data_IF_125854074899
#
_entry.id   IF_125854074899
#
_cell.length_a   1.000
_cell.length_b   1.000
_cell.length_c   1.000
_cell.angle_alpha   90.00
_cell.angle_beta   90.00
_cell.angle_gamma   90.00
#
_symmetry.space_group_name_H-M   'P 1'
#
loop_
_entity.id
_entity.type
_entity.pdbx_description
1 polymer ?
#
# COMPACT_ATOMS: atom_id res chain seq x y z
N UNK A 1 59.14 -26.99 16.13
CA UNK A 1 57.76 -26.89 15.97
C UNK A 1 57.12 -27.96 17.32
N UNK A 2 57.43 -27.45 18.32
CA UNK A 2 56.54 -28.01 19.75
C UNK A 2 56.75 -27.17 20.61
N UNK A 3 56.62 -25.69 20.17
CA UNK A 3 56.85 -24.72 21.47
C UNK A 3 54.91 -23.97 20.92
N UNK A 4 54.18 -23.80 19.99
CA UNK A 4 53.19 -23.33 19.50
C UNK A 4 51.62 -23.93 19.86
N UNK A 5 51.82 -25.68 20.06
CA UNK A 5 50.67 -26.08 20.45
C UNK A 5 50.27 -25.99 22.17
N UNK A 6 51.58 -25.45 22.85
CA UNK A 6 51.29 -25.57 24.09
C UNK A 6 50.28 -24.05 24.52
N UNK A 7 50.62 -22.74 23.30
CA UNK A 7 49.84 -21.97 23.91
C UNK A 7 48.59 -22.26 23.13
N UNK A 8 48.38 -22.77 22.41
CA UNK A 8 46.89 -22.88 21.77
C UNK A 8 46.03 -23.64 22.73
N UNK A 9 46.48 -24.58 23.05
CA UNK A 9 45.86 -25.01 24.39
C UNK A 9 45.43 -23.86 25.61
N UNK A 10 46.20 -23.47 26.17
CA UNK A 10 46.55 -22.79 27.28
C UNK A 10 45.22 -21.93 26.87
N UNK A 11 45.11 -21.37 25.68
CA UNK A 11 43.78 -20.39 25.04
C UNK A 11 42.73 -20.77 25.05
N UNK A 12 42.93 -21.80 24.67
CA UNK A 12 41.45 -22.59 24.55
C UNK A 12 41.03 -22.89 26.01
N UNK A 13 41.46 -23.79 26.49
CA UNK A 13 41.29 -24.25 28.50
C UNK A 13 40.59 -22.31 28.48
N UNK A 14 41.38 -21.29 28.76
CA UNK A 14 40.91 -20.08 29.05
C UNK A 14 39.51 -19.38 28.63
N UNK A 15 39.13 -19.39 27.53
CA UNK A 15 38.34 -19.48 26.13
C UNK A 15 37.24 -20.26 27.14
N UNK A 16 37.51 -21.80 27.83
CA UNK A 16 36.14 -22.52 28.03
C UNK A 16 36.24 -22.20 30.00
N UNK A 17 36.99 -21.62 30.30
CA UNK A 17 36.86 -21.47 31.89
C UNK A 17 36.24 -19.97 32.01
N UNK A 18 36.22 -18.93 30.38
CA UNK A 18 35.33 -17.92 30.88
C UNK A 18 33.61 -18.76 30.56
N UNK A 19 33.62 -19.17 29.64
CA UNK A 19 32.33 -19.79 29.34
C UNK A 19 31.58 -20.53 30.66
N UNK A 20 32.71 -21.00 31.61
CA UNK A 20 31.80 -21.71 32.77
C UNK A 20 31.48 -21.03 33.68
N UNK A 21 31.75 -19.40 33.56
CA UNK A 21 31.57 -18.22 34.84
C UNK A 21 30.14 -17.35 34.43
N UNK A 22 29.53 -17.53 33.46
CA UNK A 22 28.38 -16.98 32.74
C UNK A 22 27.42 -17.41 32.82
N UNK A 23 27.48 -18.67 33.43
CA UNK A 23 26.55 -19.89 33.59
C UNK A 23 26.05 -19.59 35.44
N UNK A 24 24.49 -18.74 35.36
CA UNK A 24 23.54 -18.72 35.90
C UNK A 24 23.39 -17.30 36.58
N UNK A 25 23.07 -16.37 35.31
CA UNK A 25 22.01 -15.04 35.75
C UNK A 25 20.51 -15.92 35.39
N UNK A 26 19.73 -16.79 36.09
CA UNK A 26 18.79 -16.88 35.84
C UNK A 26 18.18 -15.85 35.28
N UNK A 27 18.16 -15.44 33.88
CA UNK A 27 16.96 -14.55 33.25
C UNK A 27 15.87 -14.32 33.93
N UNK A 28 15.67 -13.40 34.83
CA UNK A 28 14.19 -13.04 35.36
C UNK A 28 13.63 -13.21 34.14
N UNK A 29 12.33 -14.37 34.27
CA UNK A 29 11.68 -14.37 32.82
C UNK A 29 10.98 -12.68 33.11
N UNK A 30 11.39 -12.24 31.89
CA UNK A 30 10.54 -10.66 31.98
C UNK A 30 9.02 -10.90 31.78
N UNK A 31 8.15 -10.87 33.11
CA UNK A 31 6.65 -10.93 33.00
C UNK A 31 6.15 -10.07 31.78
N UNK A 32 5.09 -10.79 31.01
CA UNK A 32 4.33 -10.56 30.12
C UNK A 32 4.05 -8.88 30.20
N UNK A 33 3.95 -8.25 29.92
CA UNK A 33 3.33 -6.92 29.94
C UNK A 33 1.80 -6.42 29.60
N UNK A 34 1.24 -6.13 30.70
CA UNK A 34 -0.16 -5.84 30.57
C UNK A 34 0.00 -5.04 29.43
N UNK A 35 -1.64 -5.40 28.70
CA UNK A 35 -1.99 -5.17 27.23
C UNK A 35 -3.12 -4.43 27.17
N UNK A 36 -3.84 -3.21 26.92
CA UNK A 36 -5.41 -2.91 26.52
C UNK A 36 -5.03 -2.94 24.98
N UNK A 37 -6.30 -4.08 24.66
CA UNK A 37 -6.77 -4.71 23.18
C UNK A 37 -7.49 -4.32 23.02
N UNK A 38 -7.81 -3.14 22.09
CA UNK A 38 -8.99 -2.44 21.54
C UNK A 38 -9.48 -3.12 20.21
N UNK A 39 -10.47 -3.89 19.82
CA UNK A 39 -10.66 -3.95 18.26
C UNK A 39 -11.81 -3.12 18.21
N UNK A 40 -11.61 -2.70 16.85
CA UNK A 40 -13.12 -1.65 16.11
C UNK A 40 -13.03 -2.90 14.90
N UNK A 41 -14.23 -2.95 14.50
CA UNK A 41 -14.52 -3.97 13.48
C UNK A 41 -15.81 -3.92 13.02
N UNK A 42 -16.45 -3.93 11.83
CA UNK A 42 -17.58 -3.83 11.07
C UNK A 42 -18.92 -5.25 11.47
N UNK A 43 -18.13 -5.87 11.36
CA UNK A 43 -18.97 -7.49 11.99
C UNK A 43 -20.41 -7.05 11.00
N UNK A 44 -20.13 -6.93 9.37
CA UNK A 44 -20.83 -6.45 8.91
C UNK A 44 -21.10 -7.09 7.43
N UNK A 45 -22.22 -6.91 6.60
CA UNK A 45 -22.29 -7.78 5.53
C UNK A 45 -21.28 -7.09 4.27
N UNK A 46 -20.17 -6.41 4.78
CA UNK A 46 -19.38 -5.12 3.09
C UNK A 46 -18.30 -5.52 3.81
N UNK A 47 -18.14 -6.73 4.42
CA UNK A 47 -16.49 -6.98 4.81
C UNK A 47 -16.28 -8.21 5.29
N UNK A 48 -15.30 -8.85 5.14
CA UNK A 48 -14.70 -10.22 6.05
C UNK A 48 -14.84 -10.42 7.70
N UNK A 49 -15.63 -10.92 8.28
CA UNK A 49 -15.89 -11.31 9.67
C UNK A 49 -14.41 -10.95 10.46
N UNK A 50 -14.68 -9.97 11.64
CA UNK A 50 -13.24 -10.39 12.89
C UNK A 50 -13.25 -11.80 13.89
N UNK A 51 -12.57 -12.64 13.02
CA UNK A 51 -12.50 -13.88 13.79
C UNK A 51 -11.29 -13.81 14.39
N UNK A 52 -11.74 -15.09 15.81
CA UNK A 52 -10.57 -15.21 16.65
C UNK A 52 -9.38 -15.66 16.26
N UNK A 53 -9.29 -16.45 15.18
CA UNK A 53 -8.69 -16.92 14.51
C UNK A 53 -7.50 -16.13 14.03
N UNK A 54 -8.20 -14.76 13.06
CA UNK A 54 -7.91 -13.76 13.18
C UNK A 54 -6.95 -12.79 14.13
N UNK A 55 -7.36 -13.01 14.59
CA UNK A 55 -7.24 -12.21 16.25
C UNK A 55 -5.99 -12.77 17.30
N UNK A 56 -5.82 -14.01 16.92
CA UNK A 56 -4.86 -14.85 17.36
C UNK A 56 -4.06 -14.34 18.10
N UNK A 57 -3.03 -13.92 17.58
CA UNK A 57 -1.74 -13.30 17.36
C UNK A 57 -1.88 -12.16 19.08
N UNK A 58 -2.87 -11.22 18.29
CA UNK A 58 -3.47 -10.22 19.30
C UNK A 58 -4.02 -10.65 21.02
N UNK A 59 -5.29 -11.76 20.85
CA UNK A 59 -5.63 -12.01 21.85
C UNK A 59 -4.76 -13.18 22.97
N UNK A 60 -3.23 -13.78 22.55
CA UNK A 60 -2.51 -14.43 23.24
C UNK A 60 -1.97 -13.68 23.47
N UNK A 61 -1.53 -12.36 23.21
CA UNK A 61 -0.58 -11.38 24.08
C UNK A 61 -1.18 -10.94 24.78
N UNK A 62 -2.50 -10.45 24.90
CA UNK A 62 -3.58 -9.80 25.75
C UNK A 62 -4.02 -10.34 26.78
N UNK A 63 -4.38 -12.02 26.97
CA UNK A 63 -4.25 -12.90 27.94
C UNK A 63 -3.08 -13.26 28.56
N UNK A 64 -1.82 -12.84 28.03
CA UNK A 64 -0.55 -13.46 28.66
C UNK A 64 0.10 -12.68 30.18
N UNK A 65 -0.63 -11.68 30.07
CA UNK A 65 -0.01 -10.80 31.51
C UNK A 65 -1.36 -11.42 32.65
N UNK A 66 -0.40 -11.41 34.01
CA UNK A 66 -1.69 -12.19 35.28
C UNK A 66 -2.28 -11.15 35.47
N UNK A 67 -2.53 -9.92 35.19
CA UNK A 67 -3.58 -8.64 35.46
C UNK A 67 -2.98 -7.54 34.77
N UNK A 68 -4.19 -6.99 34.79
CA UNK A 68 -4.35 -5.07 34.07
C UNK A 68 -4.47 -5.44 32.95
N UNK A 69 -5.00 -6.68 31.83
CA UNK A 69 -4.73 -6.26 30.51
C UNK A 69 -6.28 -6.38 30.56
N UNK A 70 -7.07 -6.04 29.34
CA UNK A 70 -8.40 -5.93 29.00
C UNK A 70 -8.54 -6.17 27.26
N UNK A 71 -9.89 -6.53 26.73
CA UNK A 71 -10.09 -6.64 25.87
C UNK A 71 -11.44 -5.79 25.48
N UNK A 72 -11.16 -5.42 24.28
CA UNK A 72 -12.75 -4.40 24.09
C UNK A 72 -13.15 -4.28 23.08
N UNK A 73 -14.29 -4.80 22.44
CA UNK A 73 -14.81 -4.98 20.97
C UNK A 73 -15.72 -3.53 20.69
N UNK A 74 -14.93 -2.91 19.96
CA UNK A 74 -16.01 -1.30 19.51
C UNK A 74 -16.82 -1.94 17.89
N UNK A 75 -18.03 -1.75 17.64
CA UNK A 75 -18.64 -1.92 16.72
C UNK A 75 -18.95 -0.53 15.73
N UNK A 76 -18.08 -0.55 14.69
CA UNK A 76 -18.22 0.57 13.30
C UNK A 76 -19.35 0.25 12.62
N UNK A 77 -20.51 0.50 13.18
CA UNK A 77 -21.79 0.68 12.60
C UNK A 77 -22.22 1.88 12.38
N UNK A 78 -23.29 2.38 11.68
CA UNK A 78 -23.99 4.12 12.06
C UNK A 78 -23.77 4.54 12.27
N UNK A 79 -23.83 4.04 13.80
CA UNK A 79 -23.85 4.62 15.13
C UNK A 79 -23.09 3.76 16.15
N UNK A 80 -22.00 3.87 16.05
CA UNK A 80 -20.34 3.01 16.63
C UNK A 80 -21.10 3.01 18.21
N UNK A 81 -20.79 2.06 18.95
CA UNK A 81 -20.44 1.25 20.17
C UNK A 81 -20.21 0.30 20.91
N UNK A 82 -19.67 0.65 22.17
CA UNK A 82 -18.64 -1.06 22.66
C UNK A 82 -19.60 -1.79 22.47
N UNK A 83 -19.65 -2.65 21.75
CA UNK A 83 -20.13 -4.23 21.81
C UNK A 83 -19.77 -5.32 23.10
N UNK A 84 -18.50 -5.18 23.84
CA UNK A 84 -18.37 -5.57 25.05
C UNK A 84 -16.98 -5.57 25.59
N UNK A 85 -16.23 -5.66 26.63
CA UNK A 85 -15.11 -5.29 27.34
C UNK A 85 -15.05 -6.14 28.98
N UNK A 86 -14.27 -6.59 28.94
CA UNK A 86 -13.41 -7.52 29.74
C UNK A 86 -12.10 -7.10 29.75
N UNK A 87 -12.10 -6.81 31.57
CA UNK A 87 -10.78 -6.52 32.30
C UNK A 87 -10.30 -7.58 33.43
N UNK A 88 -8.86 -8.39 33.19
CA UNK A 88 -8.66 -9.57 34.19
C UNK A 88 -7.52 -9.00 34.97
N UNK A 89 -8.13 -9.28 35.98
CA UNK A 89 -7.35 -9.47 37.24
C UNK A 89 -7.15 -10.70 37.86
N UNK A 90 -5.75 -11.36 37.93
CA UNK A 90 -5.32 -12.30 38.91
C UNK A 90 -5.01 -11.94 40.06
N UNK A 91 -5.63 -12.59 41.39
CA UNK A 91 -5.60 -12.30 42.35
C UNK A 91 -4.30 -13.31 43.21
N UNK A 92 -4.58 -14.14 42.70
CA UNK A 92 -3.63 -15.70 43.25
C UNK A 92 -2.59 -16.52 42.28
N UNK A 93 -1.53 -16.22 42.86
CA UNK A 93 -0.16 -16.71 42.31
C UNK A 93 -0.94 -18.14 41.30
N UNK A 94 -1.36 -18.33 40.41
CA UNK A 94 -1.74 -19.52 39.68
C UNK A 94 -0.42 -20.73 38.83
N UNK A 95 -0.66 -21.77 39.40
CA UNK A 95 0.38 -22.62 38.82
C UNK A 95 0.47 -23.18 37.52
N UNK A 96 1.10 -23.22 36.78
CA UNK A 96 1.36 -23.68 35.11
C UNK A 96 0.06 -24.18 34.45
N UNK A 97 -0.46 -25.22 35.25
CA UNK A 97 -1.81 -25.97 34.66
C UNK A 97 -3.04 -25.17 34.94
N UNK A 98 -3.20 -24.80 35.95
CA UNK A 98 -4.59 -23.72 36.24
C UNK A 98 -4.53 -22.19 35.74
N UNK A 99 -2.86 -21.55 35.44
CA UNK A 99 -2.76 -20.69 34.58
C UNK A 99 -3.09 -20.64 32.97
N UNK A 100 -2.83 -22.45 32.60
CA UNK A 100 -2.95 -22.22 31.09
C UNK A 100 -5.00 -22.52 30.87
N UNK A 101 -5.76 -23.15 32.21
CA UNK A 101 -7.34 -22.84 32.17
C UNK A 101 -7.48 -21.34 32.24
N UNK A 102 -6.97 -20.67 33.24
CA UNK A 102 -7.60 -18.60 32.99
C UNK A 102 -7.17 -18.50 31.60
N UNK A 103 -5.78 -18.72 31.05
CA UNK A 103 -5.64 -18.16 29.50
C UNK A 103 -7.04 -19.04 28.61
N UNK A 104 -7.34 -19.59 28.57
CA UNK A 104 -8.62 -20.51 27.77
C UNK A 104 -9.78 -20.07 27.47
N UNK A 105 -10.24 -19.75 29.30
CA UNK A 105 -11.25 -19.21 29.57
C UNK A 105 -11.08 -17.29 28.98
N UNK A 106 -10.13 -16.26 28.94
CA UNK A 106 -9.70 -15.48 28.71
C UNK A 106 -10.01 -15.30 27.30
N UNK A 107 -9.72 -16.21 26.49
CA UNK A 107 -9.77 -16.53 25.25
C UNK A 107 -11.15 -16.51 24.73
N UNK A 108 -12.29 -17.44 25.72
CA UNK A 108 -13.32 -17.64 24.91
C UNK A 108 -14.38 -16.59 25.50
N UNK A 109 -13.70 -16.02 26.51
CA UNK A 109 -14.61 -14.66 26.53
C UNK A 109 -14.30 -13.48 25.70
N UNK A 110 -13.35 -13.31 24.72
CA UNK A 110 -13.20 -12.75 23.84
C UNK A 110 -13.49 -13.35 22.95
N UNK A 111 -14.02 -14.67 22.28
CA UNK A 111 -14.90 -14.99 21.04
C UNK A 111 -16.35 -14.64 21.72
N UNK A 112 -16.89 -15.02 22.59
CA UNK A 112 -18.15 -14.51 23.20
C UNK A 112 -18.09 -12.85 22.84
N UNK A 113 -17.58 -12.31 23.17
CA UNK A 113 -17.54 -10.32 23.00
C UNK A 113 -17.29 -10.94 21.39
N UNK A 114 -16.79 -11.36 20.35
CA UNK A 114 -16.69 -11.14 19.23
C UNK A 114 -17.96 -11.82 18.06
N UNK A 115 -18.50 -12.65 18.71
CA UNK A 115 -19.53 -13.06 18.08
C UNK A 115 -20.97 -11.96 18.10
N UNK A 116 -21.13 -10.56 18.32
CA UNK A 116 -21.72 -9.72 18.26
C UNK A 116 -21.55 -9.01 16.92
N UNK A 117 -22.86 -8.75 16.24
CA UNK A 117 -22.75 -8.20 15.03
C UNK A 117 -23.39 -6.52 14.94
N UNK A 118 -23.08 -6.18 13.29
CA UNK A 118 -23.49 -4.77 13.25
C UNK A 118 -24.91 -4.80 13.71
N UNK A 119 -25.39 -3.33 13.90
CA UNK A 119 -27.51 -3.43 14.17
C UNK A 119 -27.65 -2.61 12.84
N UNK A 120 -26.69 -1.50 12.09
CA UNK A 120 -27.37 -1.02 10.93
C UNK A 120 -26.25 -1.13 9.75
N UNK A 121 -26.96 -0.93 8.83
CA UNK A 121 -26.18 -1.32 7.30
C UNK A 121 -24.89 -0.44 6.98
N UNK A 122 -24.76 0.75 7.59
CA UNK A 122 -23.91 1.86 7.44
C UNK A 122 -22.99 1.62 8.51
N UNK A 123 -21.43 2.17 7.88
CA UNK A 123 -20.91 2.66 8.93
C UNK A 123 -19.62 3.70 9.36
N UNK A 124 -19.84 4.45 10.62
CA UNK A 124 -18.93 5.11 11.05
C UNK A 124 -17.78 4.75 11.62
N UNK A 125 -16.79 4.75 10.71
CA UNK A 125 -15.50 4.53 10.89
C UNK A 125 -14.34 5.60 12.05
N UNK A 126 -14.64 6.69 11.44
CA UNK A 126 -14.20 7.64 12.46
C UNK A 126 -14.51 7.88 13.87
N UNK A 127 -16.01 7.62 13.94
CA UNK A 127 -16.84 7.49 15.12
C UNK A 127 -16.55 6.80 16.50
N UNK A 128 -16.33 5.29 15.65
CA UNK A 128 -15.85 4.07 16.09
C UNK A 128 -14.31 4.65 16.92
N UNK A 129 -13.50 4.87 16.29
CA UNK A 129 -12.06 5.46 16.63
C UNK A 129 -11.82 6.27 17.64
N UNK A 130 -12.81 6.79 17.84
CA UNK A 130 -13.10 8.40 18.43
C UNK A 130 -13.69 7.20 19.95
N UNK A 131 -14.39 6.36 19.96
CA UNK A 131 -14.59 5.53 21.00
C UNK A 131 -13.48 4.61 21.30
N UNK A 132 -12.59 4.13 20.61
CA UNK A 132 -11.47 3.06 21.00
C UNK A 132 -10.41 4.01 21.62
N UNK A 133 -10.38 4.85 20.81
CA UNK A 133 -9.33 5.97 21.44
C UNK A 133 -9.25 6.25 22.93
N UNK A 134 -10.57 6.46 23.22
CA UNK A 134 -11.49 6.84 24.71
C UNK A 134 -10.94 5.67 25.67
N UNK A 135 -11.14 4.44 25.25
CA UNK A 135 -11.16 3.14 25.43
C UNK A 135 -9.66 3.15 26.13
N UNK A 136 -8.99 2.96 25.41
CA UNK A 136 -7.32 2.90 25.46
C UNK A 136 -6.80 4.47 26.47
N UNK A 137 -7.14 5.20 26.04
CA UNK A 137 -6.97 6.37 27.16
C UNK A 137 -7.27 6.15 28.23
N UNK A 138 -8.62 5.58 28.91
CA UNK A 138 -8.40 5.62 29.98
C UNK A 138 -8.38 4.17 30.64
N UNK A 139 -7.47 2.91 30.05
CA UNK A 139 -7.20 2.07 30.62
C UNK A 139 -5.63 2.37 30.51
N UNK A 140 -5.56 1.48 31.85
CA UNK A 140 -4.25 1.74 32.80
C UNK A 140 -2.96 0.17 32.23
N UNK A 141 -2.90 -0.39 31.05
CA UNK A 141 -2.18 -1.46 30.74
C UNK A 141 -0.42 -0.61 30.33
N UNK A 142 0.46 -1.17 30.92
CA UNK A 142 1.28 -0.90 30.17
C UNK A 142 2.15 -0.79 28.35
N UNK A 143 0.88 -1.36 27.79
CA UNK A 143 0.80 -1.29 26.33
C UNK A 143 -0.52 -1.13 26.01
N UNK A 144 -0.80 -0.08 24.78
CA UNK A 144 -2.16 0.02 23.98
C UNK A 144 -2.08 -0.46 22.66
N UNK A 145 -3.18 -1.31 22.25
CA UNK A 145 -2.47 -1.29 20.99
C UNK A 145 -4.28 -1.56 20.34
N UNK A 146 -4.77 -1.06 19.16
CA UNK A 146 -5.66 -0.92 18.45
C UNK A 146 -5.30 -1.96 17.19
N UNK A 147 -6.37 -2.89 16.81
CA UNK A 147 -6.86 -3.63 15.86
C UNK A 147 -7.81 -3.29 15.12
N UNK A 148 -7.90 -2.32 13.58
CA UNK A 148 -8.90 -2.32 12.61
C UNK A 148 -9.03 -3.05 12.22
N UNK A 149 -10.08 -4.02 11.54
CA UNK A 149 -10.64 -4.70 11.17
C UNK A 149 -11.67 -4.52 10.50
N UNK A 150 -11.88 -3.80 9.15
CA UNK A 150 -12.21 -3.03 8.55
C UNK A 150 -11.51 -2.90 6.64
N UNK A 151 -12.76 -2.30 6.07
CA UNK A 151 -12.62 -2.30 4.33
C UNK A 151 -11.95 -0.66 4.16
N UNK A 152 -12.04 0.08 5.19
CA UNK A 152 -12.05 1.30 5.75
C UNK A 152 -12.69 2.39 4.29
N UNK A 153 -14.35 1.93 4.48
CA UNK A 153 -15.26 2.84 3.67
C UNK A 153 -15.97 3.09 4.50
N UNK A 154 -16.13 3.90 5.00
CA UNK A 154 -17.13 4.57 5.81
C UNK A 154 -18.44 5.34 4.76
N UNK A 155 -19.88 5.01 5.56
CA UNK A 155 -21.10 4.93 4.77
C UNK A 155 -22.29 5.74 5.46
N UNK A 156 -21.73 6.05 6.75
CA UNK A 156 -22.95 6.58 7.27
C UNK A 156 -22.70 8.58 6.90
N UNK A 157 -24.12 8.62 7.07
CA UNK A 157 -24.17 10.08 6.58
C UNK A 157 -24.15 11.12 7.79
N UNK A 158 -23.94 11.12 9.09
CA UNK A 158 -23.83 11.49 9.99
C UNK A 158 -22.56 11.79 10.34
N UNK A 159 -21.59 10.73 10.01
CA UNK A 159 -20.62 10.66 10.41
C UNK A 159 -19.18 12.03 9.67
N UNK A 160 -18.53 11.92 10.18
CA UNK A 160 -17.36 13.56 9.61
C UNK A 160 -17.02 12.96 8.23
N UNK A 161 -16.72 11.90 8.35
CA UNK A 161 -16.42 11.07 7.02
C UNK A 161 -17.25 9.82 6.40
N UNK A 162 -17.54 9.83 5.57
CA UNK A 162 -18.47 9.20 4.43
C UNK A 162 -17.82 9.03 2.91
N UNK A 163 -18.12 7.90 2.87
CA UNK A 163 -17.86 7.30 1.04
C UNK A 163 -19.73 7.69 0.34
N UNK A 164 -20.39 7.31 0.95
CA UNK A 164 -21.50 7.36 0.41
C UNK A 164 -22.20 8.31 -0.91
N UNK A 165 -22.16 7.86 -1.99
CA UNK A 165 -22.77 8.24 -3.31
C UNK A 165 -21.52 8.98 -3.83
N UNK A 166 -20.20 8.12 -3.18
CA UNK A 166 -18.91 8.83 -3.66
C UNK A 166 -18.62 7.69 -4.71
N UNK A 167 -17.20 7.93 -5.69
CA UNK A 167 -17.02 6.63 -6.16
C UNK A 167 -15.49 6.72 -5.86
N UNK A 168 -15.02 5.56 -5.34
CA UNK A 168 -13.57 5.48 -4.71
C UNK A 168 -12.51 5.53 -5.94
N UNK A 169 -12.89 5.05 -7.35
CA UNK A 169 -12.10 5.22 -8.42
C UNK A 169 -11.98 6.38 -8.45
N UNK A 170 -12.50 7.58 -8.12
CA UNK A 170 -11.73 9.36 -8.25
C UNK A 170 -11.22 9.55 -7.24
N UNK A 171 -10.96 8.49 -5.87
CA UNK A 171 -10.33 8.75 -4.89
C UNK A 171 -8.42 9.08 -5.31
N UNK A 172 -7.82 10.48 -4.65
CA UNK A 172 -6.63 10.50 -5.23
C UNK A 172 -6.07 11.49 -4.45
N UNK A 173 -4.52 11.67 -4.60
CA UNK A 173 -4.12 12.03 -3.73
C UNK A 173 -3.97 13.51 -2.87
N UNK A 174 -4.66 14.82 -4.09
CA UNK A 174 -5.07 15.98 -3.86
C UNK A 174 -6.46 15.96 -2.76
N UNK A 175 -7.41 15.00 -3.09
CA UNK A 175 -8.70 14.51 -2.48
C UNK A 175 -8.16 14.44 -0.80
N UNK A 176 -7.37 13.48 -0.97
CA UNK A 176 -6.93 12.44 0.21
C UNK A 176 -6.14 13.77 1.18
N UNK A 177 -5.49 14.37 0.49
CA UNK A 177 -4.87 15.89 1.68
C UNK A 177 -6.03 16.43 2.22
N UNK A 178 -7.35 16.99 1.27
CA UNK A 178 -8.06 17.86 1.42
C UNK A 178 -8.88 17.20 2.80
N UNK A 179 -9.14 16.08 2.48
CA UNK A 179 -9.84 15.54 3.46
C UNK A 179 -9.19 15.37 4.64
N UNK A 180 -8.09 14.87 4.92
CA UNK A 180 -7.30 14.98 5.89
C UNK A 180 -7.02 16.34 6.89
N UNK A 181 -6.98 17.58 6.19
CA UNK A 181 -7.28 18.88 6.43
C UNK A 181 -8.40 18.54 6.89
N UNK A 182 -9.48 18.98 6.25
CA UNK A 182 -11.31 19.08 6.99
C UNK A 182 -11.32 17.73 8.13
N UNK A 183 -10.84 17.25 8.58
CA UNK A 183 -10.75 16.41 9.61
C UNK A 183 -9.63 16.86 10.83
N UNK A 184 -8.88 17.38 10.36
CA UNK A 184 -8.03 18.58 11.38
C UNK A 184 -8.52 19.77 11.49
N UNK A 185 -9.39 20.63 10.95
CA UNK A 185 -9.88 21.64 11.44
C UNK A 185 -11.37 21.25 11.93
N UNK A 186 -12.23 20.66 11.62
CA UNK A 186 -13.24 19.62 12.03
C UNK A 186 -13.13 19.34 13.90
N UNK A 187 -11.57 19.15 13.77
CA UNK A 187 -11.45 18.34 15.16
C UNK A 187 -12.04 16.95 15.34
N UNK A 188 -12.02 16.34 14.00
CA UNK A 188 -12.68 15.33 14.17
C UNK A 188 -12.24 14.19 14.70
N UNK A 189 -10.58 14.61 14.90
CA UNK A 189 -9.70 13.26 14.89
C UNK A 189 -9.00 12.66 16.03
N UNK A 190 -9.27 11.33 16.52
CA UNK A 190 -9.20 10.68 17.70
C UNK A 190 -7.97 10.94 18.21
N UNK A 191 -7.46 10.92 19.37
CA UNK A 191 -6.32 11.01 20.25
C UNK A 191 -5.64 9.44 20.26
N UNK A 192 -4.67 9.14 19.58
CA UNK A 192 -4.17 7.55 19.43
C UNK A 192 -2.26 8.18 20.19
N UNK A 193 -1.88 8.92 20.76
CA UNK A 193 -0.86 9.58 21.26
C UNK A 193 -0.51 7.96 21.90
N UNK A 194 0.52 7.64 21.86
CA UNK A 194 1.60 6.60 22.20
C UNK A 194 0.81 5.02 21.91
N UNK A 195 -0.32 4.90 21.18
CA UNK A 195 -0.93 4.09 20.80
C UNK A 195 -0.48 3.32 19.18
N UNK A 196 0.09 2.07 19.19
CA UNK A 196 0.29 0.74 18.12
C UNK A 196 -1.01 0.69 17.32
N UNK A 197 -1.11 0.74 16.05
CA UNK A 197 -1.90 0.16 15.21
C UNK A 197 -1.62 -0.20 14.28
N UNK A 198 -2.44 -1.58 14.40
CA UNK A 198 -2.59 -2.90 13.38
C UNK A 198 -4.32 -2.52 12.42
N UNK A 199 -3.90 -2.32 10.92
CA UNK A 199 -5.11 -2.77 10.51
C UNK A 199 -5.26 -4.13 9.07
N UNK A 200 -6.41 -4.27 9.55
CA UNK A 200 -6.54 -5.67 8.81
C UNK A 200 -7.34 -5.47 7.88
N UNK A 201 -7.54 -6.41 6.46
CA UNK A 201 -8.52 -5.86 5.24
C UNK A 201 -8.92 -4.63 4.53
N UNK A 202 -7.81 -3.58 4.96
CA UNK A 202 -8.12 -2.16 4.14
C UNK A 202 -8.47 -2.75 2.83
N UNK A 203 -9.31 -1.93 2.14
CA UNK A 203 -9.84 -1.96 0.68
C UNK A 203 -10.55 -3.17 0.38
N UNK A 204 -10.70 -4.40 0.93
CA UNK A 204 -11.80 -5.59 1.12
C UNK A 204 -12.65 -5.07 0.67
N UNK A 205 -13.66 -6.11 0.22
CA UNK A 205 -14.85 -6.08 0.27
C UNK A 205 -15.69 -7.50 0.02
N UNK A 206 -16.55 -7.67 0.48
CA UNK A 206 -17.82 -8.88 -0.02
C UNK A 206 -18.96 -8.38 -0.18
N UNK A 207 -19.75 -9.10 -0.98
CA UNK A 207 -20.66 -8.18 -1.93
C UNK A 207 -22.13 -7.98 -0.39
N UNK A 208 -22.49 -6.94 -0.75
CA UNK A 208 -22.68 -5.97 -2.00
C UNK A 208 -21.12 -5.16 -2.25
N UNK A 209 -20.50 -4.86 -1.42
CA UNK A 209 -19.45 -3.99 -1.81
C UNK A 209 -18.21 -4.73 -1.89
N UNK A 210 -17.91 -4.62 -3.85
CA UNK A 210 -16.66 -5.09 -4.01
C UNK A 210 -15.49 -4.33 -3.41
N UNK A 211 -14.33 -5.50 -3.92
CA UNK A 211 -12.86 -5.06 -3.14
C UNK A 211 -12.39 -3.91 -4.32
N UNK A 212 -11.61 -2.74 -3.73
CA UNK A 212 -11.12 -1.54 -4.17
C UNK A 212 -9.96 -2.16 -5.30
N UNK A 213 -9.83 -1.08 -6.63
CA UNK A 213 -8.55 -1.69 -6.91
C UNK A 213 -7.39 -1.66 -6.66
N UNK A 214 -6.40 -1.57 -6.76
CA UNK A 214 -4.73 -1.65 -6.58
C UNK A 214 -4.33 -0.22 -6.60
N UNK A 215 -5.17 0.86 -7.27
CA UNK A 215 -5.07 1.95 -7.00
C UNK A 215 -6.20 3.18 -5.87
N UNK A 216 -7.00 2.33 -5.98
CA UNK A 216 -7.91 2.71 -5.04
C UNK A 216 -7.87 2.91 -3.50
N UNK A 217 -6.91 1.29 -3.35
CA UNK A 217 -6.38 0.83 -2.08
C UNK A 217 -5.18 1.63 -1.63
N UNK A 218 -4.35 2.16 -2.72
CA UNK A 218 -3.22 2.83 -2.35
C UNK A 218 -3.50 3.94 -1.92
N UNK A 219 -4.32 4.54 -2.50
CA UNK A 219 -5.07 6.50 -2.24
C UNK A 219 -6.21 5.59 -1.06
N UNK A 220 -6.42 5.24 -0.52
CA UNK A 220 -7.48 4.64 0.71
C UNK A 220 -6.25 4.51 2.14
N UNK A 221 -5.67 3.90 1.48
CA UNK A 221 -4.00 3.40 2.65
C UNK A 221 -3.66 4.78 3.09
N UNK A 222 -3.24 5.93 1.71
CA UNK A 222 -2.62 7.19 2.51
C UNK A 222 -3.33 7.69 3.08
N UNK A 223 -5.02 7.96 2.87
CA UNK A 223 -5.85 8.52 3.51
C UNK A 223 -5.98 7.98 5.10
N UNK A 224 -6.14 6.64 5.45
CA UNK A 224 -6.31 6.18 6.61
C UNK A 224 -4.36 6.59 7.39
N UNK A 225 -3.51 6.31 6.27
CA UNK A 225 -2.36 6.61 7.27
C UNK A 225 -2.10 8.00 7.71
N UNK A 226 -2.69 9.06 6.76
CA UNK A 226 -2.58 10.17 6.97
C UNK A 226 -3.51 10.33 8.53
N UNK A 227 -4.84 10.02 8.42
CA UNK A 227 -5.43 10.44 9.52
C UNK A 227 -5.55 9.93 10.93
N UNK A 228 -4.72 8.39 11.01
CA UNK A 228 -4.29 7.68 11.86
C UNK A 228 -3.01 8.38 12.46
N UNK A 229 -1.81 9.30 11.67
CA UNK A 229 -0.34 9.55 11.84
C UNK A 229 -1.04 11.17 12.66
N UNK A 230 -1.76 11.76 12.22
CA UNK A 230 -2.35 13.34 12.23
C UNK A 230 -2.83 13.06 14.05
N UNK A 231 -3.87 11.70 14.11
CA UNK A 231 -4.21 11.43 15.06
C UNK A 231 -3.31 11.24 16.13
N UNK A 232 -2.04 11.19 15.89
CA UNK A 232 -0.47 10.57 17.07
C UNK A 232 -0.31 9.60 17.24
N UNK A 233 -0.82 8.55 15.80
CA UNK A 233 -0.59 7.05 16.53
C UNK A 233 0.71 6.65 16.57
N UNK A 234 1.35 6.32 17.00
CA UNK A 234 2.87 5.55 17.39
C UNK A 234 3.09 4.92 16.31
N UNK A 235 2.75 4.17 16.02
CA UNK A 235 2.90 2.83 14.95
C UNK A 235 1.60 2.91 13.73
N UNK A 236 1.83 3.04 12.70
CA UNK A 236 0.69 2.54 11.96
C UNK A 236 0.91 1.18 10.88
N UNK A 237 0.61 -0.16 10.86
CA UNK A 237 0.75 -1.11 10.05
C UNK A 237 -0.34 -1.76 9.13
N UNK A 238 -0.50 -1.60 7.98
CA UNK A 238 -1.46 -2.27 7.02
C UNK A 238 -1.41 -3.73 7.18
N UNK A 239 -2.16 -4.66 7.08
CA UNK A 239 -1.43 -6.30 7.15
C UNK A 239 -2.81 -6.41 5.96
N UNK A 240 -1.15 -7.53 4.90
CA UNK A 240 -2.56 -7.77 3.71
C UNK A 240 -2.68 -9.45 4.23
N UNK A 241 -4.02 -10.10 4.34
CA UNK A 241 -3.85 -11.06 4.55
C UNK A 241 -5.24 -11.56 3.72
N UNK A 242 -4.97 -13.07 3.51
CA UNK A 242 -6.39 -13.11 2.71
C UNK A 242 -7.61 -13.64 3.94
N UNK A 243 -8.73 -13.23 3.34
CA UNK A 243 -10.46 -13.08 4.13
C UNK A 243 -10.26 -14.89 4.32
N UNK A 244 -10.80 -15.69 5.25
CA UNK A 244 -10.66 -16.70 5.41
C UNK A 244 -12.58 -17.00 5.41
N UNK A 245 -13.17 -15.95 5.78
CA UNK A 245 -14.46 -16.01 5.84
C UNK A 245 -15.30 -14.81 5.11
N UNK A 246 -16.30 -15.41 4.72
CA UNK A 246 -17.55 -14.48 4.16
C UNK A 246 -17.86 -12.75 4.73
N UNK A 247 -19.13 -12.17 4.59
CA UNK A 247 -19.55 -11.57 5.33
C UNK A 247 -20.36 -12.42 6.86
N UNK A 248 -20.38 -11.90 8.21
CA UNK A 248 -21.10 -12.36 8.70
C UNK A 248 -22.71 -12.21 8.54
N UNK A 249 -23.17 -13.74 8.27
CA UNK A 249 -24.16 -14.17 8.66
C UNK A 249 -25.43 -13.36 9.28
N UNK A 250 -26.36 -12.86 8.82
CA UNK A 250 -27.56 -12.35 9.18
C UNK A 250 -27.57 -10.66 9.26
N UNK A 251 -26.10 -10.03 9.37
CA UNK A 251 -25.55 -8.93 9.30
C UNK A 251 -26.30 -7.81 8.20
N UNK A 252 -27.24 -6.84 8.18
CA UNK A 252 -27.69 -5.95 7.55
C UNK A 252 -27.09 -5.60 6.04
N UNK A 253 -27.70 -5.87 5.30
CA UNK A 253 -27.08 -5.45 4.34
C UNK A 253 -26.33 -4.24 3.65
N UNK A 254 -25.51 -3.91 3.07
CA UNK A 254 -24.94 -2.46 3.40
C UNK A 254 -25.15 -1.60 1.86
N UNK A 255 -24.88 -0.31 1.95
CA UNK A 255 -25.15 0.19 0.90
C UNK A 255 -23.85 0.26 0.21
N UNK A 256 -23.74 -0.23 -1.04
CA UNK A 256 -22.30 -0.21 -1.82
C UNK A 256 -22.29 1.25 -2.32
N UNK A 257 -20.36 1.07 -1.94
CA UNK A 257 -19.75 2.50 -2.40
C UNK A 257 -19.21 2.12 -3.82
N UNK A 258 -19.57 2.84 -4.79
CA UNK A 258 -18.99 2.82 -6.19
C UNK A 258 -17.47 2.44 -5.93
N UNK A 259 -17.09 1.88 -6.76
CA UNK A 259 -15.30 1.19 -6.85
C UNK A 259 -15.25 0.88 -8.47
N UNK A 260 -15.21 1.94 -9.21
CA UNK A 260 -15.20 2.10 -10.68
C UNK A 260 -13.97 2.16 -10.93
N UNK A 261 -13.24 0.98 -11.78
CA UNK A 261 -12.15 1.13 -12.11
C UNK A 261 -11.94 2.52 -13.28
N UNK A 262 -11.22 3.66 -13.01
CA UNK A 262 -10.88 4.35 -13.41
C UNK A 262 -10.55 3.62 -14.62
N UNK A 263 -11.27 3.62 -15.60
CA UNK A 263 -10.95 3.43 -17.26
C UNK A 263 -9.71 4.48 -17.87
N UNK A 264 -8.51 4.28 -17.42
CA UNK A 264 -7.66 5.14 -17.72
C UNK A 264 -7.59 4.88 -19.37
N UNK A 265 -8.28 6.32 -19.92
CA UNK A 265 -8.33 5.90 -21.61
C UNK A 265 -7.30 5.77 -21.91
N UNK A 266 -6.48 4.77 -21.91
CA UNK A 266 -5.18 4.40 -22.60
C UNK A 266 -5.12 4.99 -23.91
N UNK A 267 -3.79 5.78 -24.01
CA UNK A 267 -3.30 6.57 -25.38
C UNK A 267 -3.50 5.34 -26.47
N UNK A 268 -4.62 5.99 -27.69
CA UNK A 268 -4.51 5.31 -28.61
C UNK A 268 -3.34 5.51 -29.71
N UNK A 269 -2.54 4.30 -29.91
CA UNK A 269 -1.45 3.89 -30.33
C UNK A 269 -1.50 3.64 -31.40
N UNK A 270 -2.38 3.73 -31.92
CA UNK A 270 -2.71 3.16 -33.86
C UNK A 270 -2.53 5.22 -34.47
N UNK A 271 -2.62 6.22 -33.80
CA UNK A 271 -2.56 7.48 -33.95
C UNK A 271 -1.28 7.64 -33.16
N UNK A 272 0.03 8.92 -34.15
CA UNK A 272 1.14 8.95 -33.43
C UNK A 272 1.15 9.80 -32.39
N UNK A 273 1.93 9.27 -31.03
CA UNK A 273 2.15 10.15 -30.15
C UNK A 273 3.51 11.09 -30.15
N UNK A 274 3.07 12.17 -29.98
CA UNK A 274 4.79 13.03 -29.96
C UNK A 274 4.72 12.90 -28.26
N UNK A 275 6.12 12.22 -27.91
CA UNK A 275 6.45 12.32 -26.24
C UNK A 275 6.63 13.92 -25.90
N UNK A 276 5.80 14.28 -24.50
CA UNK A 276 5.95 15.47 -24.13
C UNK A 276 7.73 15.90 -24.01
N UNK A 277 8.04 16.77 -24.24
CA UNK A 277 9.84 17.01 -23.41
C UNK A 277 10.12 17.47 -22.46
N UNK A 278 8.97 18.03 -21.57
CA UNK A 278 9.04 18.58 -20.34
C UNK A 278 8.71 17.17 -19.60
N UNK A 279 8.47 16.09 -20.06
CA UNK A 279 8.56 14.34 -18.96
C UNK A 279 9.42 13.77 -19.12
N UNK A 280 9.16 13.75 -21.02
CA UNK A 280 10.56 12.89 -21.26
C UNK A 280 11.55 13.75 -22.10
N UNK A 281 12.30 14.64 -20.75
CA UNK A 281 13.14 15.78 -21.17
C UNK A 281 15.05 14.60 -21.57
N UNK A 282 15.25 15.21 -21.78
CA UNK A 282 17.35 14.82 -22.13
C UNK A 282 17.99 15.68 -21.69
N UNK A 283 19.44 15.66 -20.84
CA UNK A 283 20.04 16.45 -20.59
C UNK A 283 20.77 17.23 -22.09
N UNK A 284 21.05 18.44 -21.86
CA UNK A 284 21.89 19.09 -23.30
C UNK A 284 22.61 18.60 -23.91
N UNK A 285 22.37 18.36 -25.13
CA UNK A 285 22.98 17.79 -26.09
C UNK A 285 23.35 16.22 -25.68
N UNK A 286 22.95 15.64 -25.63
CA UNK A 286 22.41 14.35 -24.76
C UNK A 286 21.33 13.15 -24.72
N UNK A 287 21.94 12.24 -24.81
CA UNK A 287 20.68 11.49 -24.75
C UNK A 287 20.44 10.55 -24.32
N UNK A 288 20.82 11.28 -22.68
CA UNK A 288 20.55 10.44 -21.26
C UNK A 288 19.13 11.43 -20.86
N UNK A 289 18.13 10.76 -19.86
CA UNK A 289 17.08 11.44 -19.83
C UNK A 289 17.89 12.38 -18.82
N UNK A 290 16.83 13.34 -18.51
CA UNK A 290 17.27 14.26 -17.47
C UNK A 290 16.42 13.91 -16.06
N UNK A 291 15.38 12.98 -16.03
CA UNK A 291 14.89 13.09 -15.10
C UNK A 291 13.93 11.02 -15.46
N UNK A 292 14.99 9.93 -15.09
CA UNK A 292 14.20 8.88 -15.25
C UNK A 292 12.99 8.43 -14.38
N UNK A 293 12.85 8.67 -13.23
CA UNK A 293 11.65 8.56 -12.80
C UNK A 293 10.72 9.59 -12.94
N UNK A 294 10.09 10.71 -13.52
CA UNK A 294 9.66 11.53 -14.10
C UNK A 294 9.10 11.04 -15.57
N UNK A 295 10.09 10.17 -16.04
CA UNK A 295 9.93 9.99 -17.31
C UNK A 295 9.13 8.08 -17.09
N UNK A 296 9.00 7.74 -16.54
CA UNK A 296 8.69 6.53 -15.92
C UNK A 296 7.11 6.96 -15.79
N UNK A 297 6.94 7.77 -14.97
CA UNK A 297 5.66 8.06 -14.51
C UNK A 297 4.68 8.44 -15.17
N UNK A 298 5.68 9.08 -16.58
CA UNK A 298 4.48 9.77 -17.49
C UNK A 298 4.43 8.92 -18.55
N UNK A 299 5.43 7.51 -18.59
CA UNK A 299 5.15 6.64 -19.82
C UNK A 299 4.24 5.57 -19.24
N UNK A 300 4.01 5.79 -17.98
CA UNK A 300 3.22 4.23 -17.46
C UNK A 300 1.83 4.32 -18.33
N UNK A 301 0.76 5.09 -18.43
CA UNK A 301 -0.06 4.69 -19.52
C UNK A 301 -0.04 4.43 -20.60
N UNK A 302 1.18 4.42 -21.56
CA UNK A 302 1.39 4.19 -22.63
C UNK A 302 2.36 2.94 -22.66
N UNK A 303 3.04 2.34 -21.58
CA UNK A 303 3.42 1.10 -21.10
C UNK A 303 2.22 -0.05 -21.24
N UNK A 304 1.30 0.35 -20.04
CA UNK A 304 -0.05 -0.72 -20.13
C UNK A 304 -0.86 -0.46 -21.54
N UNK A 305 -1.13 0.47 -22.00
CA UNK A 305 -1.63 0.59 -23.68
C UNK A 305 -0.97 -0.57 -24.57
N UNK A 306 0.42 -0.79 -24.52
CA UNK A 306 1.35 -1.76 -25.07
C UNK A 306 1.24 -2.47 -24.68
N UNK A 307 1.57 -3.58 -23.19
CA UNK A 307 1.12 -4.69 -22.75
C UNK A 307 -0.41 -4.90 -22.81
N UNK A 308 -1.50 -4.72 -23.12
CA UNK A 308 -3.02 -4.91 -23.15
C UNK A 308 -3.07 -5.22 -24.34
N UNK A 309 -2.30 -4.98 -25.59
CA UNK A 309 -2.12 -5.33 -27.15
C UNK A 309 -0.32 -6.03 -27.65
N UNK A 310 -0.36 -6.99 -26.31
CA UNK A 310 1.12 -7.52 -26.70
C UNK A 310 1.17 -8.83 -28.45
N UNK A 311 0.13 -8.84 -29.01
CA UNK A 311 0.11 -8.99 -30.67
C UNK A 311 0.41 -7.63 -31.37
N UNK A 312 0.68 -6.72 -31.03
CA UNK A 312 1.38 -5.56 -31.71
C UNK A 312 2.77 -5.26 -31.77
N UNK A 313 3.22 -4.52 -32.44
CA UNK A 313 4.30 -4.36 -32.43
C UNK A 313 5.08 -2.54 -32.27
N UNK A 314 5.41 -1.85 -31.69
CA UNK A 314 5.36 -0.33 -31.31
C UNK A 314 7.08 0.04 -31.76
N UNK A 315 6.63 1.49 -32.52
CA UNK A 315 8.09 1.83 -33.15
C UNK A 315 8.14 2.75 -32.12
N UNK A 316 9.33 3.05 -31.47
CA UNK A 316 9.87 4.48 -30.61
C UNK A 316 10.68 4.85 -31.80
N UNK A 317 10.47 6.10 -32.36
CA UNK A 317 11.47 7.01 -33.28
C UNK A 317 11.77 8.00 -32.57
N UNK A 318 13.10 8.48 -32.41
CA UNK A 318 13.75 9.78 -32.11
C UNK A 318 14.00 10.38 -32.91
N UNK A 319 13.08 11.81 -33.27
CA UNK A 319 13.56 13.30 -34.00
C UNK A 319 14.66 14.32 -33.12
N UNK A 320 15.12 15.19 -34.36
CA UNK A 320 16.00 16.44 -33.92
C UNK A 320 16.04 16.88 -34.58
N UNK A 321 16.24 18.61 -34.00
CA UNK A 321 16.16 19.51 -35.05
C UNK A 321 17.44 19.69 -35.94
N UNK A 322 17.00 20.62 -37.08
CA UNK A 322 18.47 20.93 -37.66
C UNK A 322 19.54 21.90 -36.73
N UNK A 323 20.44 21.19 -36.50
CA UNK A 323 21.51 21.68 -36.16
C UNK A 323 22.61 21.99 -37.33
N UNK A 324 23.59 23.36 -37.18
CA UNK A 324 24.47 23.83 -38.19
C UNK A 324 25.86 22.46 -37.08
N UNK A 325 25.43 22.10 -39.11
CA UNK A 325 27.16 21.22 -39.11
C UNK A 325 26.97 19.53 -38.89
N UNK A 326 25.36 19.06 -38.31
CA UNK A 326 24.52 18.17 -38.30
C UNK A 326 24.95 17.23 -39.65
N UNK A 327 24.87 15.94 -39.99
CA UNK A 327 24.69 14.93 -40.89
C UNK A 327 23.23 14.41 -40.86
N UNK A 328 22.64 13.75 -41.60
CA UNK A 328 21.94 13.15 -41.64
C UNK A 328 21.95 11.64 -41.09
N UNK A 329 23.35 11.65 -41.28
CA UNK A 329 23.59 9.84 -40.61
C UNK A 329 24.15 10.41 -39.37
N UNK A 330 24.47 11.61 -38.38
CA UNK A 330 24.44 11.95 -37.16
C UNK A 330 23.07 12.21 -36.44
N UNK A 331 22.31 13.02 -37.43
CA UNK A 331 21.20 13.46 -36.62
C UNK A 331 20.61 11.80 -35.85
N UNK A 332 20.49 11.17 -37.04
CA UNK A 332 19.42 9.62 -37.11
C UNK A 332 20.23 8.87 -35.91
N UNK A 333 21.57 8.81 -36.11
CA UNK A 333 21.89 7.75 -34.97
C UNK A 333 21.67 8.63 -33.69
N UNK A 334 21.94 9.76 -33.20
CA UNK A 334 21.92 10.59 -32.35
C UNK A 334 19.72 10.15 -31.67
N UNK A 335 19.25 10.30 -32.65
CA UNK A 335 17.76 10.00 -32.60
C UNK A 335 17.65 8.45 -32.64
N UNK A 336 18.13 7.86 -32.73
CA UNK A 336 18.24 5.93 -32.01
C UNK A 336 18.72 6.10 -30.89
N UNK A 337 19.71 6.50 -30.44
CA UNK A 337 19.95 6.63 -29.04
C UNK A 337 19.00 7.17 -28.01
N UNK A 338 18.29 8.20 -28.13
CA UNK A 338 17.28 8.87 -27.07
C UNK A 338 15.90 7.88 -27.41
N UNK A 339 15.67 7.22 -28.88
CA UNK A 339 15.09 6.24 -28.43
C UNK A 339 14.93 5.25 -27.39
N UNK A 340 16.01 4.68 -27.84
CA UNK A 340 16.78 3.76 -26.98
C UNK A 340 16.63 3.86 -25.67
N UNK A 341 17.10 4.97 -25.06
CA UNK A 341 16.72 5.56 -23.98
C UNK A 341 15.39 5.41 -22.95
N UNK A 342 14.19 5.32 -24.13
CA UNK A 342 12.59 5.68 -24.14
C UNK A 342 12.42 4.44 -23.93
N UNK A 343 13.10 3.25 -24.24
CA UNK A 343 12.61 1.81 -24.38
C UNK A 343 13.48 1.38 -23.27
N UNK A 344 14.93 1.54 -22.70
CA UNK A 344 15.01 1.25 -21.64
C UNK A 344 14.07 1.43 -20.69
N UNK A 345 13.64 3.27 -20.27
CA UNK A 345 12.39 2.97 -19.20
C UNK A 345 11.17 1.99 -19.35
N UNK A 346 10.88 1.66 -20.37
CA UNK A 346 9.50 1.16 -21.18
C UNK A 346 10.20 -0.55 -20.38
N UNK A 347 11.13 -0.51 -20.67
CA UNK A 347 11.16 -2.24 -20.38
C UNK A 347 11.59 -2.56 -18.97
N UNK A 348 12.69 -1.68 -18.46
CA UNK A 348 13.28 -1.81 -17.08
C UNK A 348 12.12 -1.38 -15.97
N UNK A 349 11.84 -0.53 -16.31
CA UNK A 349 11.10 0.34 -15.42
C UNK A 349 9.42 0.05 -15.16
N UNK A 350 8.87 -0.32 -16.17
CA UNK A 350 7.48 -0.17 -16.73
C UNK A 350 7.35 -1.80 -17.24
N UNK A 351 8.20 -2.78 -17.12
CA UNK A 351 8.27 -4.15 -17.43
C UNK A 351 7.50 -4.62 -18.68
N UNK A 352 7.56 -3.67 -19.70
CA UNK A 352 6.94 -3.72 -20.88
C UNK A 352 8.10 -4.70 -21.97
N UNK A 353 7.56 -5.94 -22.51
CA UNK A 353 8.40 -6.77 -23.16
C UNK A 353 9.38 -6.16 -24.43
N UNK A 354 10.51 -6.31 -24.51
CA UNK A 354 11.53 -5.48 -25.27
C UNK A 354 11.03 -6.34 -26.87
N UNK A 355 10.50 -7.32 -27.11
CA UNK A 355 9.96 -7.90 -28.15
C UNK A 355 8.87 -6.89 -28.41
N UNK A 356 8.55 -5.98 -27.87
CA UNK A 356 7.33 -5.58 -28.33
C UNK A 356 7.50 -4.04 -28.80
N UNK A 357 9.04 -3.38 -28.75
CA UNK A 357 9.23 -2.46 -29.12
C UNK A 357 10.55 -2.41 -30.05
N UNK A 358 10.36 -1.20 -31.36
CA UNK A 358 11.13 -1.24 -32.13
C UNK A 358 12.21 0.07 -32.26
N UNK A 359 12.99 0.40 -31.37
CA UNK A 359 13.49 1.63 -31.36
C UNK A 359 14.32 1.92 -32.78
N UNK A 360 14.05 3.59 -33.70
CA UNK A 360 14.59 4.04 -34.71
C UNK A 360 15.00 5.21 -34.13
N UNK A 361 15.83 5.74 -35.15
CA UNK A 361 16.10 7.10 -35.11
C UNK A 361 15.66 7.25 -36.67
N UNK A 362 15.11 8.39 -36.63
CA UNK A 362 14.77 9.19 -37.81
C UNK A 362 15.31 10.24 -37.76
N UNK A 363 15.98 11.11 -37.20
CA UNK A 363 16.56 12.08 -36.88
C UNK A 363 15.72 13.58 -37.45
N UNK A 364 17.09 14.43 -38.44
CA UNK A 364 16.47 15.33 -38.87
C UNK A 364 15.69 14.65 -40.60
N UNK A 365 15.63 13.60 -40.52
CA UNK A 365 15.52 12.95 -42.42
C UNK A 365 13.50 13.25 -42.32
N UNK A 366 13.27 13.35 -43.60
CA UNK A 366 11.85 13.80 -44.04
C UNK A 366 10.83 12.93 -44.14
N UNK A 367 9.84 13.02 -42.52
CA UNK A 367 8.78 12.49 -42.02
C UNK A 367 7.49 12.48 -42.22
N UNK A 368 6.36 12.50 -42.27
CA UNK A 368 5.04 12.88 -42.30
C UNK A 368 4.83 13.65 -40.69
N UNK A 369 5.58 13.25 -39.78
CA UNK A 369 5.66 13.84 -38.01
C UNK A 369 7.00 15.14 -38.49
N UNK A 370 7.74 15.10 -39.41
CA UNK A 370 8.16 16.63 -38.99
C UNK A 370 8.17 17.69 -39.27
N UNK A 371 7.82 18.60 -38.36
CA UNK A 371 7.13 19.97 -38.46
C UNK A 371 8.36 21.16 -39.24
N UNK A 372 7.42 22.16 -39.62
CA UNK A 372 8.67 23.21 -39.74
C UNK A 372 8.96 23.74 -38.48
N UNK A 373 8.92 23.99 -37.41
CA UNK A 373 8.86 24.20 -36.31
C UNK A 373 10.45 23.46 -35.60
N UNK A 374 11.60 23.29 -35.75
CA UNK A 374 12.84 22.60 -35.76
C UNK A 374 12.37 22.47 -34.12
N UNK A 375 11.92 22.85 -32.73
CA UNK A 375 12.23 22.93 -31.78
C UNK A 375 10.79 21.70 -31.59
N UNK A 376 10.13 21.58 -32.42
CA UNK A 376 8.65 20.28 -32.39
C UNK A 376 9.68 19.46 -32.96
N UNK A 377 10.59 19.52 -33.76
CA UNK A 377 11.07 18.08 -33.92
C UNK A 377 11.83 17.45 -32.78
N UNK A 378 12.08 17.89 -31.75
CA UNK A 378 13.24 17.24 -30.63
C UNK A 378 12.42 16.43 -29.77
N UNK A 379 11.72 15.46 -29.73
CA UNK A 379 10.99 14.80 -29.62
C UNK A 379 10.96 13.20 -29.45
N UNK A 380 10.96 12.51 -29.08
CA UNK A 380 10.37 11.25 -29.24
C UNK A 380 9.07 10.38 -29.19
N UNK A 381 8.88 9.67 -30.54
CA UNK A 381 7.44 9.15 -31.48
C UNK A 381 7.18 8.16 -30.91
N UNK A 382 6.12 7.52 -30.35
CA UNK A 382 5.45 6.25 -30.07
C UNK A 382 3.86 5.90 -31.15
N UNK A 383 3.89 4.83 -32.00
CA UNK A 383 3.13 4.29 -32.47
C UNK A 383 3.18 2.87 -33.02
N UNK A 384 2.17 2.56 -33.08
CA UNK A 384 1.92 0.79 -33.64
C UNK A 384 2.38 0.91 -34.82
N UNK A 385 3.60 -0.11 -34.83
CA UNK A 385 4.62 -0.72 -36.16
C UNK A 385 3.28 -1.36 -37.35
N UNK A 386 2.14 -1.34 -37.41
CA UNK A 386 1.52 -1.23 -38.27
C UNK A 386 0.32 -0.37 -38.92
N UNK A 387 0.70 0.55 -38.43
CA UNK A 387 -0.15 1.95 -38.70
C UNK A 387 0.47 2.07 -40.11
N UNK A 388 0.12 3.24 -40.80
CA UNK A 388 0.63 3.71 -42.38
C UNK A 388 1.89 4.80 -41.85
N UNK A 389 1.67 5.62 -40.66
CA UNK A 389 3.06 6.26 -40.14
C UNK A 389 4.11 5.13 -39.33
N UNK A 390 3.81 4.23 -39.00
CA UNK A 390 4.54 2.99 -38.29
C UNK A 390 5.74 2.46 -39.50
N UNK A 391 4.66 1.56 -40.32
CA UNK A 391 5.33 1.56 -41.48
C UNK A 391 6.32 2.51 -42.74
N UNK A 392 6.06 3.95 -42.35
CA UNK A 392 6.87 4.80 -43.30
C UNK A 392 8.63 4.98 -42.09
N UNK A 393 7.81 4.99 -40.74
CA UNK A 393 9.09 5.43 -40.09
C UNK A 393 10.08 4.13 -39.81
N UNK A 394 9.28 2.34 -40.35
CA UNK A 394 10.40 1.28 -40.18
C UNK A 394 11.24 1.49 -41.68
N UNK A 395 10.45 1.90 -42.91
CA UNK A 395 11.32 2.31 -43.98
C UNK A 395 12.17 3.30 -44.12
N UNK A 396 11.93 4.54 -43.47
CA UNK A 396 13.04 5.38 -43.28
C UNK A 396 13.84 5.73 -42.07
N UNK A 397 13.68 4.89 -41.12
CA UNK A 397 14.36 4.67 -39.89
C UNK A 397 15.73 4.36 -39.38
N UNK A 398 16.56 4.84 -39.21
CA UNK A 398 18.20 3.49 -38.52
C UNK A 398 17.75 2.75 -37.62
N UNK A 399 17.16 1.40 -37.80
CA UNK A 399 17.09 0.78 -36.84
C UNK A 399 18.37 0.26 -35.60
N UNK A 400 18.15 -0.39 -34.56
CA UNK A 400 18.93 -0.84 -33.63
C UNK A 400 20.20 -1.81 -34.17
#
# INVERSE_FOLDING_TARGET
MKSNCKLAALALALVMMIGLLTGCSASAEEKPASTDLVVVALQGANMPAASAALLEPYLSEAVSADAGSSFTLILADGVPFQAGHVEWDCKESLNEAHWKEEKEQRISQCVEILNQTARTPETDLLGALNLASRALNDGSADQKKLVIVHNGIPTATGGCLSFIGADLGLLNESIVQTLAAQLQEEQALPDLTGIDVDWIYLGEGVEPQQSVSSQSYANLQLLWQTVLEDAGAETVTFKSTLPDTGAVEGAPAVTAVACSRQQVTLPDLSEPVALNPAAVGFEADSTTLSDPAAAAEYLAPYAEAIQQDADSRYVVAGSTADTAGSTAESSTRFGLERARSVCEVLTRDLEVSEDLLVPLGIGNLPTSVRSADDQANRTVWLVAADTDLGRELLDVGLAA
#
